data_IF_616027753661
#
_entry.id   IF_616027753661
#
_cell.length_a   1.000
_cell.length_b   1.000
_cell.length_c   1.000
_cell.angle_alpha   90.00
_cell.angle_beta   90.00
_cell.angle_gamma   90.00
#
_symmetry.space_group_name_H-M   'P 1'
#
loop_
_entity.id
_entity.type
_entity.pdbx_description
1 polymer ?
#
# COMPACT_ATOMS: atom_id res chain seq x y z
N UNK A 1 30.89 10.59 2.31
CA UNK A 1 30.01 10.14 3.47
C UNK A 1 28.33 10.13 3.04
N UNK A 2 27.89 8.48 2.72
CA UNK A 2 26.31 8.25 2.61
C UNK A 2 25.94 7.87 3.83
N UNK A 3 24.52 8.00 4.18
CA UNK A 3 23.25 7.58 4.69
C UNK A 3 22.69 6.61 4.00
N UNK A 4 22.77 5.27 3.85
CA UNK A 4 21.50 4.59 3.21
C UNK A 4 20.06 4.62 4.09
N UNK A 5 19.15 4.75 3.49
CA UNK A 5 18.08 4.81 4.16
C UNK A 5 17.15 3.23 3.90
N UNK A 6 16.51 2.33 4.43
CA UNK A 6 16.59 1.27 4.08
C UNK A 6 14.79 1.59 3.73
N UNK A 7 14.92 1.24 2.70
CA UNK A 7 13.53 1.07 2.07
C UNK A 7 12.69 2.15 1.34
N UNK A 8 12.08 1.85 0.02
CA UNK A 8 11.22 2.34 0.17
C UNK A 8 9.64 1.44 0.26
N UNK A 9 9.46 1.82 1.54
CA UNK A 9 8.08 0.83 1.74
C UNK A 9 7.03 1.27 1.25
N UNK A 10 6.29 0.29 0.97
CA UNK A 10 3.99 0.28 0.33
C UNK A 10 3.28 0.37 1.35
N UNK A 11 2.62 1.10 1.51
CA UNK A 11 1.69 1.11 2.25
C UNK A 11 0.41 1.95 1.77
N UNK A 12 -0.81 0.98 2.87
CA UNK A 12 -2.04 1.68 2.21
C UNK A 12 -2.72 1.76 3.67
N UNK A 13 -3.76 2.78 3.52
CA UNK A 13 -4.79 2.93 4.72
C UNK A 13 -5.27 1.66 5.63
N UNK A 14 -5.10 1.87 6.73
CA UNK A 14 -5.96 0.72 7.42
C UNK A 14 -7.27 1.21 8.15
N UNK A 15 -8.10 0.32 6.49
CA UNK A 15 -9.91 0.66 6.85
C UNK A 15 -9.99 0.22 7.99
N UNK A 16 -9.82 0.92 9.42
CA UNK A 16 -10.78 1.06 10.75
C UNK A 16 -12.20 0.41 9.76
N UNK A 17 -12.85 -0.87 10.26
CA UNK A 17 -14.46 -1.47 10.22
C UNK A 17 -15.09 -0.52 9.89
N UNK A 18 -14.84 0.79 10.68
CA UNK A 18 -15.78 2.03 10.84
C UNK A 18 -16.22 3.09 9.50
N UNK A 19 -14.74 2.90 8.52
CA UNK A 19 -15.15 3.23 7.62
C UNK A 19 -15.74 2.82 6.06
N UNK A 20 -16.07 2.00 6.74
CA UNK A 20 -17.00 1.29 6.00
C UNK A 20 -18.51 1.65 5.69
N UNK A 21 -18.72 2.63 6.71
CA UNK A 21 -19.61 3.65 6.90
C UNK A 21 -20.17 5.10 6.05
N UNK A 22 -18.69 5.28 5.65
CA UNK A 22 -18.44 6.61 4.85
C UNK A 22 -19.29 6.45 3.11
N UNK A 23 -19.65 5.67 2.71
CA UNK A 23 -20.37 5.14 1.16
C UNK A 23 -21.89 5.03 1.51
N UNK A 24 -22.19 5.23 3.03
CA UNK A 24 -23.98 5.22 3.53
C UNK A 24 -24.28 6.55 3.33
N UNK A 25 -23.58 7.90 3.06
CA UNK A 25 -23.90 9.53 3.50
C UNK A 25 -24.19 9.65 1.92
N UNK A 26 -24.48 9.14 0.89
CA UNK A 26 -24.88 9.46 -0.68
C UNK A 26 -26.05 8.63 -0.92
N UNK A 27 -26.44 8.16 -0.02
CA UNK A 27 -27.64 7.85 -0.05
C UNK A 27 -28.75 8.38 0.96
N UNK A 28 -28.46 9.84 0.80
CA UNK A 28 -29.54 10.18 1.59
C UNK A 28 -30.20 11.43 0.55
N UNK A 29 -29.73 11.76 -0.68
CA UNK A 29 -29.57 12.78 -1.73
C UNK A 29 -31.23 11.92 -2.37
N UNK A 30 -31.57 10.56 -2.70
CA UNK A 30 -32.41 9.69 -3.17
C UNK A 30 -34.13 9.90 -2.65
N UNK A 31 -33.74 10.77 -1.62
CA UNK A 31 -35.30 11.03 -0.82
C UNK A 31 -35.88 11.69 -1.75
N UNK A 32 -35.58 12.77 -3.10
CA UNK A 32 -35.91 13.47 -4.00
C UNK A 32 -37.26 13.03 -5.03
N UNK A 33 -36.44 11.51 -5.47
CA UNK A 33 -37.07 10.58 -6.74
C UNK A 33 -38.34 10.15 -6.62
N UNK A 34 -38.47 9.95 -5.40
CA UNK A 34 -39.76 9.35 -5.37
C UNK A 34 -41.20 10.67 -5.49
N UNK A 35 -40.89 11.48 -5.44
CA UNK A 35 -41.78 12.49 -5.83
C UNK A 35 -42.99 12.86 -7.09
N UNK A 36 -41.65 12.39 -7.82
CA UNK A 36 -42.32 12.62 -9.21
C UNK A 36 -43.08 11.01 -10.01
N UNK A 37 -43.12 10.31 -8.84
CA UNK A 37 -44.25 9.71 -9.24
C UNK A 37 -45.85 9.17 -8.35
N UNK A 38 -45.88 10.16 -7.74
CA UNK A 38 -47.00 10.64 -7.41
C UNK A 38 -48.54 11.13 -8.12
N UNK A 39 -48.03 11.59 -8.77
CA UNK A 39 -48.85 12.70 -9.73
C UNK A 39 -49.55 11.96 -10.78
N UNK A 40 -49.69 10.07 -10.22
CA UNK A 40 -50.49 9.08 -11.06
C UNK A 40 -51.46 8.22 -10.58
N UNK A 41 -51.46 8.32 -9.02
CA UNK A 41 -52.08 7.79 -8.54
C UNK A 41 -53.72 7.81 -8.38
N UNK A 42 -54.76 7.27 -8.52
CA UNK A 42 -55.72 7.60 -8.12
C UNK A 42 -55.96 7.59 -6.58
N UNK A 43 -56.73 8.78 -6.21
CA UNK A 43 -57.27 9.52 -4.75
C UNK A 43 -57.26 8.59 -3.75
N UNK A 44 -57.73 7.31 -4.55
CA UNK A 44 -58.21 5.88 -3.04
C UNK A 44 -56.55 5.81 -2.77
N UNK A 45 -55.76 5.24 -3.65
CA UNK A 45 -54.14 4.86 -3.35
C UNK A 45 -53.17 5.65 -2.23
N UNK A 46 -53.42 7.02 -2.83
CA UNK A 46 -52.76 8.26 -2.63
C UNK A 46 -52.77 8.31 -0.90
N UNK A 47 -54.36 8.31 -0.69
CA UNK A 47 -54.88 8.57 1.06
C UNK A 47 -54.50 7.21 1.53
N UNK A 48 -54.60 6.57 1.27
CA UNK A 48 -53.78 5.01 2.15
C UNK A 48 -52.67 5.52 2.25
N UNK A 49 -51.42 5.71 1.50
CA UNK A 49 -49.64 5.42 0.99
C UNK A 49 -49.70 6.61 2.07
N UNK A 50 -50.26 8.19 2.38
CA UNK A 50 -49.72 9.04 2.77
C UNK A 50 -50.07 9.10 4.45
N UNK A 51 -51.49 8.19 4.86
CA UNK A 51 -51.66 7.97 5.88
C UNK A 51 -50.92 6.94 6.22
N UNK A 52 -50.52 5.57 5.95
CA UNK A 52 -49.62 4.40 6.42
C UNK A 52 -47.83 4.94 6.43
N UNK A 53 -47.38 6.05 5.61
CA UNK A 53 -45.91 5.93 5.69
C UNK A 53 -45.50 5.31 4.14
N UNK A 54 -45.88 5.18 3.34
CA UNK A 54 -45.91 4.78 2.32
C UNK A 54 -44.96 3.31 2.36
N UNK A 55 -44.82 2.31 1.21
CA UNK A 55 -44.61 1.17 1.00
C UNK A 55 -43.41 1.05 1.27
N UNK A 56 -43.01 0.26 3.01
CA UNK A 56 -41.29 0.35 3.38
C UNK A 56 -41.11 -0.95 2.15
N UNK A 57 -39.77 -0.76 1.62
CA UNK A 57 -39.23 -1.57 0.76
C UNK A 57 -38.48 -2.46 1.57
N UNK A 58 -38.94 -3.87 1.67
CA UNK A 58 -38.23 -5.04 2.57
C UNK A 58 -36.54 -4.66 2.77
N UNK A 59 -35.89 -4.43 3.93
CA UNK A 59 -34.90 -4.14 3.65
C UNK A 59 -33.60 -5.14 3.14
N UNK A 60 -32.85 -4.66 2.13
CA UNK A 60 -32.59 -6.09 1.21
C UNK A 60 -31.10 -6.50 2.30
N UNK A 61 -31.71 -7.74 2.85
CA UNK A 61 -30.92 -8.86 3.03
C UNK A 61 -30.06 -9.23 2.23
N UNK A 62 -28.79 -9.68 2.06
CA UNK A 62 -27.68 -10.87 2.06
C UNK A 62 -28.42 -11.86 2.49
N UNK A 63 -28.19 -13.20 1.54
CA UNK A 63 -28.50 -14.17 1.67
C UNK A 63 -27.28 -14.71 2.84
N UNK A 64 -27.95 -15.67 3.36
CA UNK A 64 -26.61 -16.05 4.30
C UNK A 64 -25.25 -16.99 4.07
N UNK A 65 -26.04 -17.32 2.57
CA UNK A 65 -25.32 -18.09 1.68
C UNK A 65 -24.37 -17.04 1.01
N UNK A 66 -24.64 -15.92 0.54
CA UNK A 66 -23.25 -14.89 0.16
C UNK A 66 -22.35 -14.68 0.81
N UNK A 67 -20.99 -14.95 -0.10
CA UNK A 67 -19.75 -15.02 0.64
C UNK A 67 -19.58 -13.23 0.96
N UNK A 68 -19.02 -12.84 1.75
CA UNK A 68 -18.12 -11.44 2.33
C UNK A 68 -17.08 -11.15 1.30
N UNK A 69 -16.85 -10.27 1.56
CA UNK A 69 -15.36 -9.84 0.84
C UNK A 69 -14.31 -10.47 1.04
N UNK A 70 -14.14 -10.23 2.46
CA UNK A 70 -13.01 -11.07 3.34
C UNK A 70 -12.91 -12.70 2.99
N UNK A 71 -14.35 -13.26 3.20
CA UNK A 71 -14.43 -14.71 2.72
C UNK A 71 -13.60 -14.63 1.30
N UNK A 72 -14.29 -14.01 0.44
CA UNK A 72 -13.62 -14.24 -0.58
C UNK A 72 -12.26 -13.82 -1.04
N UNK A 73 -11.06 -12.72 -0.43
CA UNK A 73 -9.88 -12.83 -0.57
C UNK A 73 -9.31 -13.97 0.19
N UNK A 74 -9.71 -15.20 1.07
CA UNK A 74 -9.52 -15.82 1.52
C UNK A 74 -9.22 -16.95 1.09
N UNK A 75 -10.69 -17.52 -0.12
CA UNK A 75 -10.66 -18.09 -0.68
C UNK A 75 -9.67 -17.82 -2.42
N UNK A 76 -9.63 -16.68 -2.46
CA UNK A 76 -8.03 -16.06 -3.60
C UNK A 76 -7.24 -16.60 -3.05
N UNK A 77 -6.40 -16.21 -1.74
CA UNK A 77 -5.00 -16.50 -1.15
C UNK A 77 -5.07 -18.23 -1.54
N UNK A 78 -6.47 -18.95 -0.61
CA UNK A 78 -5.98 -20.36 -0.67
C UNK A 78 -5.95 -20.75 -2.38
N UNK A 79 -6.34 -20.46 -3.34
CA UNK A 79 -6.29 -20.18 -4.18
C UNK A 79 -5.10 -20.40 -5.17
N UNK A 80 -4.70 -19.62 -5.29
CA UNK A 80 -3.07 -19.24 -5.83
C UNK A 80 -2.03 -20.26 -4.22
N UNK A 81 -2.32 -20.85 -3.46
CA UNK A 81 -1.04 -21.39 -2.58
C UNK A 81 -1.59 -22.66 -3.20
N UNK A 82 -2.58 -23.00 -4.10
CA UNK A 82 -2.93 -24.52 -4.73
C UNK A 82 -3.70 -25.49 -3.80
N UNK A 83 -4.16 -24.86 -2.17
CA UNK A 83 -5.03 -25.24 -1.39
C UNK A 83 -6.31 -26.06 -2.01
N UNK A 84 -6.50 -27.27 -1.34
CA UNK A 84 -8.30 -27.80 -1.35
C UNK A 84 -9.25 -27.18 -1.01
N UNK A 85 -10.53 -26.87 -1.81
CA UNK A 85 -11.81 -26.45 -1.37
C UNK A 85 -11.97 -27.05 -0.37
N UNK A 86 -11.67 -28.16 0.30
CA UNK A 86 -11.96 -28.41 1.13
C UNK A 86 -11.46 -27.98 2.98
N UNK A 87 -10.22 -27.59 2.70
CA UNK A 87 -9.40 -26.68 3.44
C UNK A 87 -9.75 -25.47 3.84
N UNK A 88 -9.67 -24.82 2.45
CA UNK A 88 -10.89 -23.47 2.76
C UNK A 88 -12.15 -23.64 3.32
N UNK A 89 -12.90 -24.37 2.92
CA UNK A 89 -14.04 -24.54 3.46
C UNK A 89 -14.03 -24.96 5.32
N UNK A 90 -13.01 -25.28 5.47
CA UNK A 90 -13.01 -26.10 7.00
C UNK A 90 -12.60 -24.45 7.50
N UNK A 91 -11.35 -23.81 7.10
CA UNK A 91 -11.11 -22.46 7.58
C UNK A 91 -11.91 -21.27 8.05
N UNK A 92 -12.90 -21.55 6.70
CA UNK A 92 -13.93 -20.60 6.58
C UNK A 92 -15.50 -20.53 7.13
N UNK A 93 -15.77 -21.65 7.91
CA UNK A 93 -16.44 -22.29 8.46
C UNK A 93 -17.67 -22.65 7.03
N UNK A 94 -17.71 -22.51 6.08
CA UNK A 94 -18.25 -22.87 5.07
C UNK A 94 -18.22 -24.12 4.55
N UNK A 95 -19.27 -24.43 3.67
CA UNK A 95 -20.24 -25.62 2.46
C UNK A 95 -18.89 -25.91 1.91
N UNK A 96 -18.10 -26.62 1.45
CA UNK A 96 -17.13 -27.12 0.24
C UNK A 96 -18.17 -26.81 -0.99
N UNK A 97 -19.27 -26.92 -0.95
CA UNK A 97 -19.92 -26.57 -2.36
C UNK A 97 -20.59 -25.19 -2.39
N UNK A 98 -20.15 -24.16 -1.16
CA UNK A 98 -20.80 -22.71 -1.38
C UNK A 98 -18.96 -22.40 -2.48
N UNK A 99 -18.09 -22.61 -1.54
CA UNK A 99 -16.54 -22.20 -2.17
C UNK A 99 -16.49 -22.47 -3.38
N UNK A 100 -16.58 -24.07 -4.40
CA UNK A 100 -16.95 -24.74 -5.39
C UNK A 100 -17.46 -24.04 -6.06
N UNK A 101 -18.90 -23.41 -6.00
CA UNK A 101 -19.75 -22.52 -6.97
C UNK A 101 -19.31 -21.59 -7.09
N UNK A 102 -18.26 -20.16 -5.99
CA UNK A 102 -17.93 -19.41 -6.23
C UNK A 102 -16.80 -19.17 -6.96
N UNK A 103 -15.98 -19.81 -7.03
CA UNK A 103 -14.79 -20.54 -7.80
C UNK A 103 -15.33 -21.12 -9.20
N UNK A 104 -16.38 -21.65 -9.62
CA UNK A 104 -16.42 -22.06 -10.52
C UNK A 104 -17.23 -20.64 -11.39
N UNK A 105 -17.88 -20.34 -10.67
CA UNK A 105 -18.71 -18.74 -11.09
C UNK A 105 -17.45 -17.88 -11.79
N UNK A 106 -16.35 -17.95 -11.43
CA UNK A 106 -15.48 -16.65 -11.91
C UNK A 106 -14.68 -17.14 -12.49
N UNK A 107 -15.05 -18.46 -13.66
CA UNK A 107 -14.25 -19.25 -14.21
C UNK A 107 -12.95 -20.34 -13.99
N UNK A 108 -13.36 -20.80 -12.80
CA UNK A 108 -12.32 -21.58 -12.28
C UNK A 108 -11.25 -21.64 -11.32
N UNK A 109 -10.36 -21.79 -10.82
CA UNK A 109 -9.07 -21.74 -9.82
C UNK A 109 -8.05 -21.05 -10.39
N UNK A 110 -7.58 -21.05 -12.41
CA UNK A 110 -6.90 -20.65 -12.81
C UNK A 110 -7.55 -19.03 -12.96
N UNK A 111 -8.52 -18.81 -12.84
CA UNK A 111 -9.02 -17.67 -13.62
C UNK A 111 -9.46 -16.36 -12.30
N UNK A 112 -9.58 -17.02 -11.08
CA UNK A 112 -10.62 -16.78 -9.81
C UNK A 112 -9.92 -15.48 -8.97
N UNK A 113 -10.64 -14.55 -9.54
CA UNK A 113 -9.68 -12.97 -8.68
C UNK A 113 -8.62 -12.33 -8.62
N UNK A 114 -7.78 -12.73 -7.80
CA UNK A 114 -6.13 -13.05 -7.67
C UNK A 114 -5.77 -13.65 -9.08
N UNK A 115 -5.77 -14.55 -9.80
CA UNK A 115 -5.14 -14.74 -10.30
C UNK A 115 -5.51 -14.03 -11.71
N UNK A 116 -6.43 -13.35 -11.90
CA UNK A 116 -7.28 -11.96 -12.81
C UNK A 116 -6.87 -11.13 -12.75
N UNK A 117 -6.21 -10.34 -11.40
CA UNK A 117 -5.88 -9.55 -10.87
C UNK A 117 -4.19 -9.54 -11.51
N UNK A 118 -3.67 -10.51 -10.92
CA UNK A 118 -2.36 -10.72 -11.62
C UNK A 118 -2.14 -10.68 -12.77
N UNK A 119 -2.71 -11.03 -13.68
CA UNK A 119 -2.36 -10.87 -15.38
C UNK A 119 -2.83 -9.06 -15.87
N UNK A 120 -3.56 -8.20 -14.74
CA UNK A 120 -3.77 -7.18 -15.55
C UNK A 120 -3.64 -5.78 -13.92
N UNK A 121 -2.36 -6.12 -13.35
CA UNK A 121 -1.72 -5.28 -12.38
C UNK A 121 -1.17 -4.13 -13.15
N UNK A 122 -2.73 -3.17 -13.30
CA UNK A 122 -2.69 -1.87 -13.57
C UNK A 122 -2.45 -0.61 -12.78
N UNK A 123 -1.31 -0.37 -12.48
CA UNK A 123 -0.81 0.46 -11.43
C UNK A 123 -0.90 1.93 -11.84
N UNK A 124 -1.53 2.80 -11.52
CA UNK A 124 -1.61 4.16 -12.30
C UNK A 124 -0.70 4.72 -11.00
N UNK A 125 0.62 5.16 -11.81
CA UNK A 125 1.70 6.29 -10.84
C UNK A 125 1.35 7.31 -10.86
N UNK A 126 0.98 8.13 -10.02
CA UNK A 126 1.00 9.37 -9.87
C UNK A 126 2.39 10.16 -8.87
N UNK A 127 2.73 11.03 -9.31
CA UNK A 127 3.92 11.76 -8.80
C UNK A 127 3.71 12.43 -8.04
N UNK A 128 4.23 12.18 -6.79
CA UNK A 128 4.28 13.19 -5.42
C UNK A 128 5.60 14.21 -5.41
N UNK A 129 5.12 15.64 -5.11
CA UNK A 129 6.25 16.36 -4.69
C UNK A 129 7.03 15.95 -3.70
N UNK A 130 6.36 15.28 -2.80
CA UNK A 130 6.67 15.13 -0.98
C UNK A 130 5.87 13.59 -0.87
N UNK A 131 6.60 13.05 0.11
CA UNK A 131 6.55 11.72 0.80
C UNK A 131 5.49 12.10 1.72
N UNK A 132 4.92 13.13 2.51
CA UNK A 132 3.86 13.84 3.39
C UNK A 132 2.73 14.01 2.63
N UNK A 133 2.54 14.18 1.37
CA UNK A 133 1.31 13.98 0.61
C UNK A 133 0.87 13.23 0.27
N UNK A 134 2.00 12.51 -0.21
CA UNK A 134 1.20 10.88 -0.14
C UNK A 134 0.95 10.17 0.95
N UNK A 135 1.16 10.51 2.24
CA UNK A 135 0.65 9.98 3.85
C UNK A 135 -0.82 10.47 3.64
N UNK A 136 -1.06 11.56 3.61
CA UNK A 136 -2.55 12.42 3.56
C UNK A 136 -3.47 11.64 2.66
N UNK A 137 -2.68 11.52 1.54
CA UNK A 137 -3.76 10.86 0.58
C UNK A 137 -4.61 9.76 0.69
N UNK A 138 -3.41 9.37 1.41
CA UNK A 138 -3.50 7.57 1.28
C UNK A 138 -4.62 7.66 2.61
N UNK A 139 -4.40 7.94 3.47
CA UNK A 139 -5.44 8.23 4.57
C UNK A 139 -6.44 8.96 4.50
N UNK A 140 -6.45 10.09 3.52
CA UNK A 140 -7.99 10.70 2.67
C UNK A 140 -8.36 9.27 2.32
N UNK A 141 -7.93 8.34 1.45
CA UNK A 141 -8.66 7.67 0.84
C UNK A 141 -8.99 7.97 -0.61
N UNK A 142 -8.14 9.32 -0.89
CA UNK A 142 -7.44 9.66 -2.34
C UNK A 142 -6.94 8.88 -3.14
N UNK A 143 -5.45 8.01 -2.77
CA UNK A 143 -4.77 6.79 -3.08
C UNK A 143 -5.73 5.72 -2.22
N UNK A 144 -5.14 4.62 -3.42
CA UNK A 144 -5.23 3.43 -2.54
C UNK A 144 -3.71 3.02 -1.74
N UNK A 145 -2.61 3.22 -1.85
CA UNK A 145 -1.58 2.86 -1.56
C UNK A 145 -0.46 3.70 -1.93
N UNK A 146 0.68 4.11 -1.59
CA UNK A 146 1.46 4.91 -1.34
C UNK A 146 2.92 4.13 -1.34
N UNK A 147 3.94 4.61 -1.71
CA UNK A 147 5.22 4.25 -2.01
C UNK A 147 5.89 5.33 -1.61
N UNK A 148 7.04 5.30 0.01
CA UNK A 148 8.00 6.05 0.12
C UNK A 148 8.94 5.62 0.95
N UNK A 149 9.89 6.52 1.65
CA UNK A 149 10.21 6.63 2.19
C UNK A 149 9.85 5.68 4.05
N UNK A 150 10.19 4.59 4.46
CA UNK A 150 9.75 4.45 5.72
C UNK A 150 9.60 5.44 7.01
N UNK A 151 10.77 6.41 7.56
CA UNK A 151 10.78 7.33 8.32
C UNK A 151 9.81 8.45 8.46
N UNK A 152 9.40 8.86 7.12
CA UNK A 152 8.39 9.30 7.04
C UNK A 152 6.51 9.17 7.67
N UNK A 153 6.37 7.86 7.80
CA UNK A 153 5.64 6.68 7.65
C UNK A 153 5.42 6.13 8.96
N UNK A 154 6.48 6.18 9.30
CA UNK A 154 6.82 4.93 10.75
C UNK A 154 5.92 5.25 11.92
N UNK A 155 5.55 6.43 12.72
CA UNK A 155 4.96 6.89 13.35
C UNK A 155 3.11 6.87 12.95
N UNK A 156 2.85 6.72 11.94
CA UNK A 156 1.55 6.76 11.06
C UNK A 156 1.49 5.01 10.90
N UNK A 157 2.16 4.12 10.86
CA UNK A 157 2.07 2.61 10.89
C UNK A 157 1.84 2.30 12.37
N UNK A 158 3.01 2.56 13.33
CA UNK A 158 2.93 2.51 14.62
C UNK A 158 1.82 3.21 14.92
N UNK A 159 0.76 3.90 14.93
CA UNK A 159 -0.03 4.66 15.38
C UNK A 159 -1.26 3.81 14.20
N UNK A 160 -1.46 2.75 13.72
CA UNK A 160 -2.66 1.65 13.47
C UNK A 160 -3.27 2.73 12.59
N UNK A 161 -2.62 4.39 11.86
CA UNK A 161 -3.43 4.58 10.55
C UNK A 161 -3.19 4.58 9.15
N UNK A 162 -2.11 3.87 9.11
CA UNK A 162 -1.23 3.05 8.01
C UNK A 162 -0.95 1.94 8.07
N UNK A 163 -1.25 1.06 7.80
CA UNK A 163 -0.60 -0.31 7.12
C UNK A 163 1.08 -0.43 6.13
N UNK A 164 1.22 -0.94 6.72
CA UNK A 164 2.74 -1.16 6.19
C UNK A 164 2.47 -2.75 5.12
N UNK A 165 2.56 -2.42 3.62
CA UNK A 165 2.34 -3.75 2.85
C UNK A 165 3.60 -4.50 2.77
N UNK A 166 5.01 -4.20 2.69
CA UNK A 166 5.78 -4.46 2.15
C UNK A 166 7.24 -3.43 2.25
N UNK A 167 8.79 -4.05 2.00
CA UNK A 167 9.40 -3.08 1.95
C UNK A 167 10.51 -3.06 0.73
N UNK A 168 10.33 -2.78 -0.10
CA UNK A 168 11.75 -3.20 -1.47
C UNK A 168 12.85 -3.12 -1.45
N UNK A 169 13.51 -3.53 0.08
CA UNK A 169 14.77 -4.12 -0.09
C UNK A 169 14.81 -5.27 -0.03
N UNK A 170 16.23 -6.14 -0.25
CA UNK A 170 16.55 -6.91 -0.21
C UNK A 170 15.72 -7.56 1.46
N UNK A 171 16.45 -7.10 2.31
CA UNK A 171 15.88 -7.51 3.71
C UNK A 171 15.15 -6.55 4.59
N UNK A 172 14.44 -7.10 5.61
CA UNK A 172 13.42 -6.39 6.40
C UNK A 172 13.75 -5.50 7.01
N UNK A 173 12.74 -4.05 6.93
CA UNK A 173 13.39 -2.83 7.73
C UNK A 173 13.67 -3.09 9.08
N UNK A 174 14.81 -2.32 9.98
CA UNK A 174 14.97 -2.32 11.00
C UNK A 174 14.33 -1.80 11.88
N UNK A 175 13.32 -0.48 11.31
CA UNK A 175 12.02 0.25 12.23
C UNK A 175 10.98 -0.53 12.30
N UNK A 176 10.52 -1.47 10.94
CA UNK A 176 9.43 -2.34 11.39
C UNK A 176 9.75 -4.03 10.62
N UNK A 177 10.22 -4.99 11.84
CA UNK A 177 10.13 -6.26 10.95
C UNK A 177 9.35 -7.03 10.77
N UNK A 178 8.10 -6.90 10.51
CA UNK A 178 6.42 -7.27 10.29
C UNK A 178 6.31 -7.05 9.07
N UNK A 179 6.91 -6.09 8.42
CA UNK A 179 6.51 -5.96 6.93
C UNK A 179 8.03 -6.97 6.40
N UNK A 180 7.22 -7.49 5.12
CA UNK A 180 7.58 -8.22 4.36
C UNK A 180 8.79 -7.73 3.06
N UNK A 181 9.69 -8.66 3.01
CA UNK A 181 10.71 -7.71 2.35
C UNK A 181 11.02 -8.30 0.32
N UNK A 182 11.45 -7.57 -0.37
CA UNK A 182 11.08 -8.10 -1.87
C UNK A 182 11.77 -9.02 -1.50
N UNK A 183 13.37 -9.18 -1.08
CA UNK A 183 13.77 -10.04 -1.31
C UNK A 183 13.12 -11.60 -0.58
N UNK A 184 12.44 -11.62 0.26
CA UNK A 184 11.59 -12.83 0.48
C UNK A 184 10.32 -13.10 -0.22
N UNK A 185 10.22 -12.21 -1.71
CA UNK A 185 8.80 -12.80 -2.40
C UNK A 185 9.71 -13.04 -3.48
N UNK A 186 9.12 -14.07 -4.33
CA UNK A 186 9.71 -14.90 -4.96
C UNK A 186 9.78 -13.89 -6.17
N UNK A 187 8.76 -13.33 -6.59
CA UNK A 187 8.22 -12.75 -7.69
C UNK A 187 9.19 -11.51 -7.80
N UNK A 188 9.83 -10.74 -6.94
CA UNK A 188 10.28 -9.57 -6.36
C UNK A 188 12.00 -9.54 -6.46
N UNK A 189 12.50 -11.24 -6.03
CA UNK A 189 13.55 -11.36 -6.20
C UNK A 189 15.20 -10.71 -6.85
N UNK A 190 15.58 -10.08 -7.07
CA UNK A 190 16.17 -9.13 -7.40
C UNK A 190 16.03 -7.89 -7.94
N UNK A 191 14.46 -7.61 -7.08
CA UNK A 191 14.75 -6.16 -7.48
C UNK A 191 14.92 -5.57 -5.78
N UNK A 192 16.08 -4.87 -5.71
CA UNK A 192 16.28 -4.19 -4.59
C UNK A 192 16.41 -2.56 -4.76
N UNK A 193 15.21 -1.82 -4.35
CA UNK A 193 14.95 -0.52 -4.44
C UNK A 193 15.14 -0.18 -3.04
N UNK A 194 16.30 0.69 -2.31
CA UNK A 194 16.39 1.89 -1.43
C UNK A 194 16.89 3.02 -1.82
N UNK A 195 16.36 3.97 -0.76
CA UNK A 195 17.08 5.62 -0.94
C UNK A 195 17.75 5.82 -0.17
N UNK A 196 19.36 6.73 -0.66
CA UNK A 196 20.42 7.21 0.23
C UNK A 196 19.92 8.55 0.19
N UNK A 197 21.21 8.88 1.23
CA UNK A 197 21.29 10.38 1.44
C UNK A 197 22.93 10.71 1.81
N UNK A 198 23.19 11.68 1.42
CA UNK A 198 24.97 12.06 1.05
C UNK A 198 24.94 13.43 1.44
N UNK A 199 26.40 13.63 1.72
CA UNK A 199 26.79 15.09 1.89
C UNK A 199 27.54 15.27 0.44
N UNK A 200 27.22 16.22 -0.20
CA UNK A 200 27.76 16.78 -0.88
C UNK A 200 28.51 18.24 -0.80
N UNK A 201 29.58 18.50 -1.33
CA UNK A 201 30.65 19.84 -1.21
C UNK A 201 30.31 20.23 -2.49
N UNK A 202 30.30 21.67 -2.47
CA UNK A 202 30.60 22.40 -3.79
C UNK A 202 31.99 21.48 -4.72
N UNK A 203 31.41 22.06 -6.17
CA UNK A 203 33.09 21.88 -7.23
C UNK A 203 34.35 22.50 -6.91
N UNK A 204 35.22 21.85 -6.98
CA UNK A 204 36.41 22.70 -6.62
C UNK A 204 37.13 22.77 -5.28
N UNK A 205 35.98 22.27 -3.59
CA UNK A 205 36.15 21.97 -2.43
C UNK A 205 37.50 21.82 -2.45
N UNK A 206 38.92 22.03 -1.98
CA UNK A 206 39.88 21.21 -1.74
C UNK A 206 40.07 19.53 -0.56
N UNK A 207 40.03 19.35 -1.21
CA UNK A 207 40.82 17.90 -0.59
C UNK A 207 40.67 17.46 0.69
N UNK A 208 41.55 18.57 1.48
CA UNK A 208 41.85 18.71 2.67
C UNK A 208 40.58 18.41 3.53
N UNK A 209 39.73 19.86 3.33
CA UNK A 209 38.56 20.16 3.73
C UNK A 209 37.56 18.90 3.78
N UNK A 210 37.50 18.60 2.28
CA UNK A 210 36.31 16.91 2.63
C UNK A 210 36.90 16.24 3.07
N UNK A 211 37.65 15.60 3.17
CA UNK A 211 38.52 14.76 4.04
C UNK A 211 38.59 14.86 5.69
N UNK A 212 38.35 16.65 6.55
CA UNK A 212 38.32 16.51 7.30
C UNK A 212 36.99 16.66 7.94
N UNK A 213 35.85 16.70 7.21
CA UNK A 213 34.21 16.72 6.77
C UNK A 213 34.06 15.58 7.07
N UNK A 214 34.76 14.74 5.93
CA UNK A 214 34.29 13.05 5.98
C UNK A 214 34.81 12.55 7.64
N UNK A 215 35.73 12.91 8.17
CA UNK A 215 36.53 12.55 9.37
C UNK A 215 35.34 12.96 10.58
N UNK A 216 35.07 13.75 10.85
CA UNK A 216 34.44 14.57 11.71
C UNK A 216 33.22 13.53 11.69
N UNK A 217 32.26 13.62 10.58
CA UNK A 217 30.58 12.86 10.47
C UNK A 217 30.89 11.75 10.72
N UNK A 218 32.30 10.92 9.83
CA UNK A 218 32.49 9.65 10.15
C UNK A 218 32.70 9.05 11.77
N UNK A 219 33.30 10.10 13.05
CA UNK A 219 33.02 10.01 13.94
C UNK A 219 31.52 10.30 14.64
N UNK A 220 30.94 11.30 14.16
CA UNK A 220 29.31 11.65 14.65
C UNK A 220 28.50 10.06 14.47
N UNK A 221 28.84 9.33 13.57
CA UNK A 221 28.11 8.02 13.25
C UNK A 221 28.42 7.17 14.15
N UNK A 222 29.46 7.00 14.46
CA UNK A 222 29.93 5.94 15.58
C UNK A 222 29.24 6.19 16.92
N UNK A 223 28.63 7.59 17.73
CA UNK A 223 28.70 7.63 18.66
C UNK A 223 26.78 7.04 18.60
N UNK A 224 26.92 6.48 20.05
CA UNK A 224 25.57 5.72 20.30
C UNK A 224 24.55 6.06 20.21
N UNK A 225 24.46 7.39 21.02
CA UNK A 225 23.04 8.41 21.09
C UNK A 225 22.41 8.53 19.49
N UNK A 226 23.64 8.62 18.36
CA UNK A 226 23.27 8.60 16.90
C UNK A 226 22.78 7.75 16.71
N UNK A 227 23.79 6.49 16.73
CA UNK A 227 23.22 5.24 15.76
C UNK A 227 21.92 4.91 16.28
N UNK A 228 21.71 4.89 17.27
CA UNK A 228 19.73 4.43 17.92
C UNK A 228 19.14 5.52 17.64
N UNK A 229 19.02 6.85 17.81
CA UNK A 229 18.20 7.89 17.07
C UNK A 229 18.15 7.54 15.42
N UNK A 230 18.81 6.82 14.76
CA UNK A 230 18.93 6.79 12.98
C UNK A 230 18.11 5.37 13.42
N UNK A 231 18.51 4.55 14.09
CA UNK A 231 17.88 3.18 14.40
C UNK A 231 16.25 3.32 14.37
N UNK A 232 15.66 3.75 15.16
CA UNK A 232 14.48 4.31 15.71
C UNK A 232 13.66 4.63 14.75
N UNK A 233 14.40 5.59 13.73
CA UNK A 233 13.80 6.46 12.61
C UNK A 233 13.63 5.31 11.35
N UNK A 234 14.26 3.88 11.67
CA UNK A 234 14.30 3.04 10.56
C UNK A 234 15.63 3.17 9.36
N UNK A 235 16.65 4.39 9.89
CA UNK A 235 17.64 4.33 9.40
C UNK A 235 19.04 3.34 9.07
N UNK A 236 19.25 2.76 8.04
CA UNK A 236 20.79 1.89 8.05
C UNK A 236 21.83 2.94 8.17
N UNK A 237 22.31 3.01 8.70
CA UNK A 237 23.74 3.93 8.94
C UNK A 237 24.93 2.85 8.00
N UNK A 238 25.29 3.86 7.03
CA UNK A 238 26.00 2.76 6.06
C UNK A 238 27.61 2.88 6.74
N UNK A 239 28.61 1.59 6.32
CA UNK A 239 29.96 1.67 6.50
C UNK A 239 30.55 2.95 6.86
N UNK A 240 31.19 3.43 7.17
CA UNK A 240 32.32 4.63 6.97
C UNK A 240 32.79 4.70 5.51
N UNK A 241 32.52 5.33 4.44
CA UNK A 241 33.02 5.27 2.86
C UNK A 241 33.79 5.98 2.96
N UNK A 242 34.91 6.04 2.24
CA UNK A 242 35.72 7.36 1.98
C UNK A 242 35.15 8.30 0.62
N UNK A 243 35.66 9.63 0.74
CA UNK A 243 34.81 10.21 -0.33
C UNK A 243 34.79 9.64 -1.49
N UNK A 244 35.59 9.11 -2.04
CA UNK A 244 36.20 8.31 -3.31
C UNK A 244 34.90 7.03 -3.88
N UNK A 245 34.83 6.13 -2.73
CA UNK A 245 34.06 5.66 -1.97
C UNK A 245 32.62 5.76 -2.38
N UNK A 246 32.04 6.97 -2.14
CA UNK A 246 31.00 7.88 -2.10
C UNK A 246 30.58 8.21 -3.40
N UNK A 247 31.77 8.74 -3.88
CA UNK A 247 31.77 9.21 -5.03
C UNK A 247 31.13 8.14 -6.52
N UNK A 248 32.08 6.93 -6.56
CA UNK A 248 31.97 5.42 -7.24
C UNK A 248 30.46 5.18 -7.07
N UNK A 249 29.64 4.83 -5.15
CA UNK A 249 28.70 4.44 -5.59
C UNK A 249 27.56 5.46 -6.25
N UNK A 250 27.78 6.84 -5.73
CA UNK A 250 26.73 7.64 -6.62
C UNK A 250 26.82 7.43 -8.25
N UNK A 251 28.13 7.42 -8.84
CA UNK A 251 27.80 7.02 -10.15
C UNK A 251 26.88 5.70 -10.71
N UNK A 252 27.05 4.74 -10.23
CA UNK A 252 27.09 3.63 -10.15
C UNK A 252 25.57 3.39 -9.61
N UNK A 253 25.18 4.55 -9.04
CA UNK A 253 23.37 4.74 -8.83
C UNK A 253 22.33 5.10 -9.91
N UNK A 254 23.39 6.64 -9.97
CA UNK A 254 22.93 7.30 -11.38
C UNK A 254 22.74 6.14 -12.43
N UNK A 255 23.85 5.56 -13.01
CA UNK A 255 23.88 4.18 -14.54
C UNK A 255 22.27 3.68 -14.24
N UNK A 256 22.41 2.99 -12.83
CA UNK A 256 21.21 2.37 -12.90
C UNK A 256 19.70 2.53 -12.73
N UNK A 257 19.55 4.11 -12.15
CA UNK A 257 18.32 4.49 -12.27
C UNK A 257 18.11 5.64 -13.78
N UNK A 258 19.40 5.57 -14.18
CA UNK A 258 19.32 5.88 -15.71
C UNK A 258 18.71 4.52 -16.66
N UNK A 259 19.26 3.76 -16.41
CA UNK A 259 19.05 2.25 -17.53
C UNK A 259 17.35 2.09 -17.06
N UNK A 260 16.70 2.18 -15.80
CA UNK A 260 15.32 1.71 -15.69
C UNK A 260 14.72 2.70 -16.08
N UNK A 261 14.68 4.17 -16.21
CA UNK A 261 13.79 5.10 -16.49
C UNK A 261 14.20 4.77 -18.52
N UNK A 262 15.12 4.92 -19.12
CA UNK A 262 14.81 4.29 -20.54
C UNK A 262 14.20 3.31 -20.60
N UNK A 263 14.06 2.32 -19.72
CA UNK A 263 13.15 0.89 -19.65
C UNK A 263 11.63 1.09 -19.40
N UNK A 264 11.42 2.04 -18.60
CA UNK A 264 9.84 2.57 -17.87
C UNK A 264 9.37 3.13 -19.49
N UNK A 265 10.14 3.74 -19.81
CA UNK A 265 9.43 4.86 -21.01
C UNK A 265 8.46 5.88 -20.54
N UNK A 266 9.09 6.26 -19.12
CA UNK A 266 8.79 7.50 -18.36
C UNK A 266 9.33 9.00 -18.78
N UNK A 267 8.74 10.17 -18.86
CA UNK A 267 9.39 10.85 -19.65
C UNK A 267 10.26 11.56 -18.42
N UNK A 268 11.63 12.07 -18.74
CA UNK A 268 12.23 12.99 -17.90
C UNK A 268 11.75 14.08 -17.84
N UNK A 269 11.01 14.93 -16.82
CA UNK A 269 10.80 16.27 -16.33
C UNK A 269 11.35 16.92 -15.97
#
# INVERSE_FOLDING_TARGET
MSVRYCAEAFFKAELSPRNSMRVRRVISSLRTDAIWLVDRLHTSVAGVIGKTGGIRLPERCRSKLALRLEEREEISRAVVAGESVRAVAGRLFRSPSTISREIARDGGSTCYRAAQADQSVDMNFIPYASASKIAVDVMGGHLDMGVSGLPALLEHIKGGKLSGVGVLSKDRDLGNKDMISAGETPELKGAEFFFWTGLFAPKGTAAPIVNKLNVAFAEVLKEQKVRSRFEDLGVKISEPATPQDFGNFVAQSNAQYEQLVKQSGTPKN
#
